data_IF_651106541790
#
_entry.id   IF_651106541790
#
_cell.length_a   1.000
_cell.length_b   1.000
_cell.length_c   1.000
_cell.angle_alpha   90.00
_cell.angle_beta   90.00
_cell.angle_gamma   90.00
#
_symmetry.space_group_name_H-M   'P 1'
#
loop_
_entity.id
_entity.type
_entity.pdbx_description
1 polymer ?
#
# COMPACT_ATOMS: atom_id res chain seq x y z
N UNK A 1 42.42 2.15 -19.88
CA UNK A 1 40.74 1.92 -21.07
C UNK A 1 39.85 2.32 -20.55
N UNK A 2 39.24 3.05 -21.25
CA UNK A 2 37.79 4.14 -21.06
C UNK A 2 37.04 2.87 -19.91
N UNK A 3 36.88 3.59 -18.62
CA UNK A 3 35.77 3.34 -17.70
C UNK A 3 34.71 3.42 -17.97
N UNK A 4 33.64 2.78 -18.13
CA UNK A 4 32.55 2.79 -18.19
C UNK A 4 31.24 2.36 -16.90
N UNK A 5 30.34 3.41 -16.74
CA UNK A 5 29.18 2.57 -15.79
C UNK A 5 28.06 2.61 -16.67
N UNK A 6 27.42 1.85 -15.95
CA UNK A 6 25.91 1.28 -16.26
C UNK A 6 25.04 0.63 -15.34
N UNK A 7 23.80 0.69 -14.88
CA UNK A 7 22.46 0.79 -14.32
C UNK A 7 22.46 -0.62 -13.74
N UNK A 8 22.79 -0.93 -11.99
CA UNK A 8 23.08 -2.20 -11.96
C UNK A 8 21.72 -2.66 -12.61
N UNK A 9 22.21 -3.98 -12.40
CA UNK A 9 20.89 -5.27 -12.86
C UNK A 9 19.31 -5.10 -11.44
N UNK A 10 20.46 -5.28 -10.41
CA UNK A 10 19.82 -5.24 -9.71
C UNK A 10 18.73 -4.00 -9.00
N UNK A 11 19.05 -3.01 -9.11
CA UNK A 11 18.04 -1.64 -9.43
C UNK A 11 17.28 -1.50 -10.43
N UNK A 12 17.18 -1.93 -11.19
CA UNK A 12 16.62 -2.10 -12.27
C UNK A 12 15.15 -3.59 -12.42
N UNK A 13 15.76 -4.41 -11.59
CA UNK A 13 14.69 -5.60 -11.17
C UNK A 13 14.24 -4.98 -10.01
N UNK A 14 14.81 -4.54 -8.98
CA UNK A 14 14.10 -3.62 -7.82
C UNK A 14 12.61 -3.24 -8.22
N UNK A 15 13.08 -2.19 -9.07
CA UNK A 15 12.02 -1.01 -9.92
C UNK A 15 10.83 -1.85 -10.69
N UNK A 16 11.63 -2.80 -11.33
CA UNK A 16 10.37 -3.43 -12.05
C UNK A 16 9.71 -3.97 -11.28
N UNK A 17 9.92 -5.04 -10.08
CA UNK A 17 8.92 -5.49 -8.83
C UNK A 17 8.27 -4.32 -8.72
N UNK A 18 8.31 -3.30 -7.65
CA UNK A 18 7.96 -2.38 -7.65
C UNK A 18 7.11 -2.00 -8.39
N UNK A 19 7.08 -1.70 -9.75
CA UNK A 19 6.07 -1.24 -10.56
C UNK A 19 4.66 -2.28 -10.48
N UNK A 20 5.22 -3.53 -10.72
CA UNK A 20 4.06 -4.54 -11.12
C UNK A 20 3.32 -4.41 -9.54
N UNK A 21 3.79 -4.03 -8.63
CA UNK A 21 3.06 -4.71 -7.54
C UNK A 21 2.23 -3.56 -7.07
N UNK A 22 3.26 -1.84 -7.76
CA UNK A 22 2.36 -0.89 -7.63
C UNK A 22 1.47 -0.72 -8.58
N UNK A 23 0.98 -1.31 -9.85
CA UNK A 23 0.52 -1.61 -10.85
C UNK A 23 -0.63 -2.52 -10.50
N UNK A 24 -0.56 -3.57 -9.60
CA UNK A 24 -2.06 -4.81 -9.37
C UNK A 24 -2.36 -4.15 -8.09
N UNK A 25 -1.79 -3.36 -7.06
CA UNK A 25 -2.71 -2.98 -5.99
C UNK A 25 -3.55 -1.56 -6.60
N UNK A 26 -2.58 -0.96 -7.67
CA UNK A 26 -3.13 0.41 -8.17
C UNK A 26 -4.91 0.00 -8.37
N UNK A 27 -4.57 -1.28 -9.50
CA UNK A 27 -5.36 -1.75 -10.18
C UNK A 27 -6.65 -1.93 -9.32
N UNK A 28 -6.51 -2.92 -8.11
CA UNK A 28 -7.16 -3.78 -6.90
C UNK A 28 -7.80 -2.61 -6.12
N UNK A 29 -7.37 -1.56 -5.91
CA UNK A 29 -7.56 0.03 -4.93
C UNK A 29 -9.07 0.61 -6.16
N UNK A 30 -8.80 0.66 -7.25
CA UNK A 30 -9.66 1.24 -8.52
C UNK A 30 -10.89 0.45 -8.35
N UNK A 31 -10.83 -1.30 -8.70
CA UNK A 31 -11.83 -2.22 -8.60
C UNK A 31 -12.72 -2.36 -7.23
N UNK A 32 -11.72 -2.47 -5.79
CA UNK A 32 -12.69 -2.02 -4.95
C UNK A 32 -13.90 -0.63 -4.51
N UNK A 33 -13.00 0.71 -4.13
CA UNK A 33 -13.66 1.83 -4.70
C UNK A 33 -14.54 1.87 -5.47
N UNK A 34 -14.89 1.73 -7.02
CA UNK A 34 -15.78 2.05 -7.94
C UNK A 34 -16.74 0.72 -8.03
N UNK A 35 -16.38 -0.48 -7.56
CA UNK A 35 -17.15 -1.69 -7.92
C UNK A 35 -17.73 -1.96 -6.49
N UNK A 36 -16.71 -2.98 -5.49
CA UNK A 36 -17.14 -3.93 -4.87
C UNK A 36 -17.84 -2.43 -3.21
N UNK A 37 -17.24 -1.74 -3.12
CA UNK A 37 -17.89 -1.00 -2.02
C UNK A 37 -18.93 -0.45 -2.08
N UNK A 38 -19.68 0.07 -3.95
CA UNK A 38 -20.91 0.31 -3.86
C UNK A 38 -21.99 -0.73 -3.84
N UNK A 39 -21.38 -1.70 -4.18
CA UNK A 39 -22.17 -2.80 -4.79
C UNK A 39 -22.38 -3.44 -2.64
N UNK A 40 -21.41 -3.64 -1.63
CA UNK A 40 -21.62 -3.52 -0.32
C UNK A 40 -22.63 -2.48 0.44
N UNK A 41 -22.64 -1.12 -0.13
CA UNK A 41 -23.71 -0.17 0.59
C UNK A 41 -25.50 -0.44 -0.57
N UNK A 42 -25.23 -1.20 -1.47
CA UNK A 42 -26.57 -1.09 -2.21
C UNK A 42 -27.05 -2.63 -1.56
N UNK A 43 -26.30 -3.89 -0.90
CA UNK A 43 -26.84 -5.21 -0.71
C UNK A 43 -27.03 -4.47 1.00
N UNK A 44 -26.27 -4.02 1.64
CA UNK A 44 -26.66 -3.71 3.13
C UNK A 44 -27.98 -2.99 2.80
N UNK A 45 -28.16 -1.56 1.68
CA UNK A 45 -29.46 -1.01 2.00
C UNK A 45 -30.42 -1.99 1.78
N UNK A 46 -30.47 -2.55 0.51
CA UNK A 46 -31.83 -3.79 -0.35
C UNK A 46 -31.92 -4.78 0.97
N UNK A 47 -30.95 -5.60 1.65
CA UNK A 47 -31.29 -6.35 2.96
C UNK A 47 -32.27 -5.52 3.86
N UNK A 48 -31.47 -4.48 4.76
CA UNK A 48 -32.07 -3.89 5.62
C UNK A 48 -33.73 -3.36 5.29
N UNK A 49 -34.07 -2.87 4.08
CA UNK A 49 -35.53 -2.45 3.67
C UNK A 49 -36.51 -3.50 3.47
N UNK A 50 -35.48 -5.14 3.08
CA UNK A 50 -36.31 -6.19 3.10
C UNK A 50 -36.28 -6.76 4.59
N UNK A 51 -35.86 -6.52 5.10
CA UNK A 51 -36.27 -7.06 6.40
C UNK A 51 -37.10 -6.26 7.27
N UNK A 52 -36.95 -5.15 7.14
CA UNK A 52 -37.86 -4.06 7.45
C UNK A 52 -38.92 -3.97 7.17
N UNK A 53 -39.72 -4.73 5.80
CA UNK A 53 -40.63 -4.84 4.98
C UNK A 53 -41.31 -5.89 5.91
N UNK A 54 -40.43 -7.10 5.65
CA UNK A 54 -40.47 -8.38 6.84
C UNK A 54 -41.45 -8.12 7.56
N UNK A 55 -40.71 -7.98 8.69
CA UNK A 55 -41.09 -6.98 10.25
C UNK A 55 -42.77 -6.48 10.29
N UNK A 56 -42.85 -5.92 9.08
CA UNK A 56 -43.50 -4.32 8.88
C UNK A 56 -45.06 -5.75 8.71
N UNK A 57 -44.57 -6.51 8.01
CA UNK A 57 -45.81 -7.85 7.59
C UNK A 57 -46.04 -8.74 8.23
N UNK A 58 -44.65 -9.09 9.08
CA UNK A 58 -45.42 -10.21 10.75
C UNK A 58 -45.90 -9.19 11.70
N UNK A 59 -45.43 -8.34 12.11
CA UNK A 59 -46.02 -7.39 13.41
C UNK A 59 -47.89 -7.32 12.62
N UNK A 60 -48.57 -6.92 11.19
CA UNK A 60 -49.37 -6.92 10.92
C UNK A 60 -50.21 -7.89 10.92
N UNK A 61 -48.98 -9.47 10.78
CA UNK A 61 -50.26 -10.48 10.98
C UNK A 61 -50.30 -10.92 12.35
N UNK A 62 -49.31 -10.59 12.89
CA UNK A 62 -49.70 -10.98 15.08
C UNK A 62 -50.57 -10.22 15.84
N UNK A 63 -50.62 -8.54 15.08
CA UNK A 63 -51.97 -8.13 15.10
C UNK A 63 -53.50 -9.03 15.04
N UNK A 64 -53.36 -9.44 13.56
CA UNK A 64 -54.71 -9.86 13.43
C UNK A 64 -54.59 -11.23 13.78
N UNK A 65 -54.02 -12.24 14.25
CA UNK A 65 -54.11 -13.09 15.00
C UNK A 65 -54.28 -13.14 16.31
N UNK A 66 -53.98 -12.21 17.34
CA UNK A 66 -53.93 -11.83 18.31
C UNK A 66 -55.37 -11.31 18.43
N UNK A 67 -56.04 -10.34 17.76
CA UNK A 67 -57.59 -9.89 17.63
C UNK A 67 -58.57 -11.18 17.66
N UNK A 68 -58.11 -12.14 16.65
CA UNK A 68 -58.67 -13.49 16.36
C UNK A 68 -58.69 -13.70 17.82
N UNK A 69 -57.48 -14.39 18.55
CA UNK A 69 -57.57 -15.08 19.70
C UNK A 69 -58.84 -14.12 20.97
N UNK A 70 -58.78 -13.25 20.60
CA UNK A 70 -59.17 -12.34 21.46
C UNK A 70 -60.81 -12.49 21.15
N UNK A 71 -61.35 -12.29 20.21
CA UNK A 71 -62.48 -13.03 19.62
C UNK A 71 -63.20 -13.78 20.44
N UNK A 72 -62.35 -15.11 19.98
CA UNK A 72 -62.35 -16.27 19.94
C UNK A 72 -62.24 -16.51 21.76
N UNK A 73 -61.86 -16.17 22.79
CA UNK A 73 -61.51 -15.92 24.30
C UNK A 73 -60.74 -17.17 24.43
N UNK A 74 -59.65 -17.28 23.64
CA UNK A 74 -58.77 -17.70 23.74
C UNK A 74 -57.07 -17.20 23.62
N UNK A 75 -56.92 -16.19 23.32
CA UNK A 75 -56.23 -15.05 23.81
C UNK A 75 -55.60 -15.32 25.37
N UNK A 76 -54.25 -15.41 25.38
CA UNK A 76 -52.91 -15.64 26.41
C UNK A 76 -53.05 -14.07 27.25
N UNK A 77 -52.56 -14.68 28.59
CA UNK A 77 -52.26 -12.76 29.04
C UNK A 77 -50.97 -12.26 28.29
N UNK A 78 -49.82 -12.88 27.41
CA UNK A 78 -48.66 -12.39 26.65
C UNK A 78 -49.00 -11.88 25.26
N UNK A 79 -50.38 -12.41 24.48
CA UNK A 79 -51.17 -11.89 23.60
C UNK A 79 -51.52 -10.64 24.05
N UNK A 80 -52.50 -10.85 25.27
CA UNK A 80 -52.69 -9.02 25.45
C UNK A 80 -52.05 -8.06 25.84
N UNK A 81 -50.58 -8.25 26.49
CA UNK A 81 -49.44 -7.32 26.70
C UNK A 81 -48.80 -7.24 25.39
N UNK A 82 -48.96 -7.62 24.25
CA UNK A 82 -48.32 -7.52 23.12
C UNK A 82 -49.38 -6.49 22.24
N UNK A 83 -50.62 -6.52 22.42
CA UNK A 83 -51.51 -5.97 22.14
C UNK A 83 -51.52 -4.42 22.20
N UNK A 84 -51.29 -4.99 23.86
CA UNK A 84 -51.45 -3.32 24.76
C UNK A 84 -50.44 -2.66 24.47
N UNK A 85 -49.12 -3.22 24.26
CA UNK A 85 -47.60 -2.53 23.39
C UNK A 85 -48.14 -1.49 22.32
N UNK A 86 -48.54 -2.74 21.13
CA UNK A 86 -49.11 -1.96 19.73
C UNK A 86 -50.25 -1.01 19.25
N UNK A 87 -50.80 -0.83 20.89
CA UNK A 87 -51.44 -0.02 20.85
C UNK A 87 -51.22 1.45 21.58
N UNK A 88 -50.08 1.16 22.68
CA UNK A 88 -49.64 2.31 23.45
C UNK A 88 -48.46 2.63 22.17
N UNK A 89 -47.78 2.43 21.41
CA UNK A 89 -47.01 3.24 20.44
C UNK A 89 -47.84 4.10 19.74
N UNK A 90 -49.47 4.30 19.95
CA UNK A 90 -49.90 5.39 19.29
C UNK A 90 -50.39 4.96 17.57
N UNK A 91 -49.62 4.32 16.56
CA UNK A 91 -49.57 4.30 15.44
C UNK A 91 -51.15 3.71 14.92
N UNK A 92 -51.41 4.21 13.73
CA UNK A 92 -52.76 3.83 13.24
C UNK A 92 -52.90 2.37 13.55
N UNK A 93 -54.54 1.49 13.51
CA UNK A 93 -55.18 0.45 13.18
C UNK A 93 -54.40 -0.19 12.00
N UNK A 94 -53.13 -1.23 11.99
CA UNK A 94 -52.43 -1.91 10.74
C UNK A 94 -53.75 -2.70 9.96
N UNK A 95 -53.12 -2.30 8.11
CA UNK A 95 -54.15 -3.18 7.64
C UNK A 95 -54.11 -4.72 7.64
N UNK A 96 -55.70 -5.24 7.26
CA UNK A 96 -55.21 -6.49 7.29
C UNK A 96 -54.73 -7.03 5.85
N UNK A 97 -53.69 -8.35 6.23
CA UNK A 97 -52.95 -8.66 5.53
C UNK A 97 -54.08 -9.65 4.23
N UNK A 98 -53.83 -8.87 2.78
CA UNK A 98 -54.00 -9.00 1.49
C UNK A 98 -53.35 -10.58 0.83
N UNK A 99 -54.29 -11.03 0.26
CA UNK A 99 -53.02 -12.01 -0.46
C UNK A 99 -51.86 -11.74 -1.26
N UNK A 100 -52.02 -10.88 -1.78
CA UNK A 100 -50.78 -10.29 -2.24
C UNK A 100 -49.49 -9.91 -1.28
N UNK A 101 -50.09 -9.40 0.10
CA UNK A 101 -48.92 -8.83 1.34
C UNK A 101 -48.57 -10.77 1.25
N UNK A 102 -49.17 -11.62 1.38
CA UNK A 102 -48.73 -12.90 1.72
C UNK A 102 -47.72 -13.24 0.42
N UNK A 103 -48.07 -13.22 -0.57
CA UNK A 103 -47.30 -13.58 -1.70
C UNK A 103 -46.29 -12.39 -1.91
N UNK A 104 -46.05 -11.20 -1.03
CA UNK A 104 -45.10 -10.26 -1.20
C UNK A 104 -43.98 -10.78 -0.51
N UNK A 105 -44.60 -11.54 1.16
CA UNK A 105 -43.99 -11.80 2.22
C UNK A 105 -42.85 -13.18 1.18
N UNK A 106 -43.78 -14.48 1.04
CA UNK A 106 -42.89 -15.35 0.23
C UNK A 106 -41.89 -15.27 -0.64
N UNK A 107 -42.25 -13.95 -1.57
CA UNK A 107 -41.26 -13.18 -2.23
C UNK A 107 -39.56 -12.73 -1.39
N UNK A 108 -40.06 -11.80 -0.29
CA UNK A 108 -39.18 -11.45 0.26
C UNK A 108 -38.25 -12.63 1.12
N UNK A 109 -39.09 -13.56 1.66
CA UNK A 109 -37.76 -14.81 2.19
C UNK A 109 -37.37 -15.57 1.62
N UNK A 110 -38.07 -15.47 -0.03
CA UNK A 110 -37.17 -16.63 -0.94
C UNK A 110 -36.29 -14.84 -0.96
N UNK A 111 -35.98 -13.91 -1.72
CA UNK A 111 -34.71 -13.30 -1.85
C UNK A 111 -34.31 -13.49 -0.18
N UNK A 112 -34.34 -12.66 0.75
CA UNK A 112 -33.48 -13.68 2.05
C UNK A 112 -32.62 -14.55 2.12
N UNK A 113 -33.04 -15.77 1.68
CA UNK A 113 -32.91 -16.85 1.77
C UNK A 113 -32.20 -16.89 0.66
N UNK A 114 -32.10 -16.79 -0.72
CA UNK A 114 -31.43 -17.40 -2.19
C UNK A 114 -30.60 -16.20 -2.16
N UNK A 115 -30.62 -14.59 -1.97
CA UNK A 115 -29.46 -13.69 -2.67
C UNK A 115 -28.78 -13.82 -1.44
N UNK A 116 -29.10 -13.47 0.31
CA UNK A 116 -28.65 -13.58 1.36
C UNK A 116 -27.84 -14.91 2.42
N UNK A 117 -28.67 -15.42 1.96
CA UNK A 117 -28.57 -17.14 2.82
C UNK A 117 -29.36 -16.59 4.13
N UNK A 118 -29.86 -16.07 4.50
CA UNK A 118 -30.26 -14.79 5.56
C UNK A 118 -29.27 -15.00 6.77
N UNK A 119 -28.06 -13.76 6.00
CA UNK A 119 -27.16 -13.41 6.84
C UNK A 119 -26.93 -12.17 6.55
N UNK A 120 -26.82 -10.70 7.27
CA UNK A 120 -26.64 -9.62 6.75
C UNK A 120 -25.43 -9.55 5.91
N UNK A 121 -25.36 -8.55 4.67
CA UNK A 121 -24.34 -8.57 3.86
C UNK A 121 -23.24 -7.75 5.34
N UNK A 122 -21.82 -7.67 5.11
CA UNK A 122 -21.03 -6.79 5.71
C UNK A 122 -20.99 -5.69 5.00
N UNK A 123 -21.18 -4.81 5.95
CA UNK A 123 -21.25 -2.88 5.39
C UNK A 123 -19.68 -2.84 5.51
N UNK A 124 -19.12 -1.81 4.88
CA UNK A 124 -18.00 -1.64 4.27
C UNK A 124 -17.49 -0.62 5.13
N UNK A 125 -16.28 -1.04 5.79
CA UNK A 125 -15.93 -0.23 6.88
C UNK A 125 -15.83 1.13 6.62
N UNK A 126 -16.07 2.47 7.69
CA UNK A 126 -16.02 3.47 7.31
C UNK A 126 -14.64 4.29 6.76
N UNK A 127 -13.49 3.67 6.72
CA UNK A 127 -12.17 3.94 6.02
C UNK A 127 -11.90 3.22 4.75
N UNK A 128 -12.56 2.31 4.56
CA UNK A 128 -12.36 1.62 3.43
C UNK A 128 -12.32 1.93 2.03
N UNK A 129 -13.59 3.22 1.88
CA UNK A 129 -13.77 4.19 0.99
C UNK A 129 -12.34 5.10 0.71
N UNK A 130 -11.83 5.84 1.51
CA UNK A 130 -10.66 6.75 1.80
C UNK A 130 -9.43 6.09 1.44
N UNK A 131 -9.16 4.56 1.93
CA UNK A 131 -7.59 3.43 2.08
C UNK A 131 -7.65 3.59 0.61
N UNK A 132 -8.90 3.09 0.12
CA UNK A 132 -8.68 2.42 -1.39
C UNK A 132 -8.35 3.62 -2.69
N UNK A 133 -9.02 4.72 -1.84
CA UNK A 133 -9.43 6.54 -2.83
C UNK A 133 -7.35 6.30 -2.82
N UNK A 134 -6.89 6.52 -1.46
CA UNK A 134 -5.29 6.53 -1.38
C UNK A 134 -4.60 5.27 -2.32
N UNK A 135 -4.42 4.37 -1.98
CA UNK A 135 -3.95 3.34 -2.30
C UNK A 135 -4.48 3.97 -4.52
N UNK A 136 -5.33 3.67 -5.01
CA UNK A 136 -5.36 4.20 -6.43
C UNK A 136 -4.95 5.20 -6.16
N UNK A 137 -5.14 6.47 -5.99
CA UNK A 137 -4.69 7.96 -6.47
C UNK A 137 -3.30 8.36 -5.83
N UNK A 138 -2.71 8.01 -4.79
CA UNK A 138 -1.51 8.42 -4.08
C UNK A 138 -0.82 7.12 -4.12
N UNK A 139 -0.81 6.44 -3.85
CA UNK A 139 0.22 5.71 -3.79
C UNK A 139 0.27 4.74 -4.48
N UNK A 140 -0.34 4.01 -5.41
CA UNK A 140 0.04 3.01 -6.03
C UNK A 140 -0.32 2.98 -7.53
N UNK A 141 -1.35 3.47 -7.96
CA UNK A 141 -2.34 3.91 -9.06
C UNK A 141 -1.90 5.14 -10.03
N UNK A 142 -2.15 6.10 -9.82
CA UNK A 142 -2.38 7.22 -10.54
C UNK A 142 -0.90 7.94 -10.55
N UNK A 143 0.13 8.04 -8.93
CA UNK A 143 0.97 8.32 -8.94
C UNK A 143 2.27 7.47 -8.34
N UNK A 144 2.18 6.20 -7.98
CA UNK A 144 3.21 5.22 -7.68
C UNK A 144 3.70 4.68 -8.93
N UNK A 145 2.75 3.77 -9.81
CA UNK A 145 3.32 3.15 -11.03
C UNK A 145 4.07 4.15 -12.22
N UNK A 146 3.06 5.24 -12.10
CA UNK A 146 3.97 6.33 -13.10
C UNK A 146 5.14 6.69 -12.76
N UNK A 147 5.83 6.91 -11.65
CA UNK A 147 6.48 6.99 -11.47
C UNK A 147 7.53 6.25 -11.16
N UNK A 148 7.42 4.93 -11.21
CA UNK A 148 8.14 3.83 -11.09
C UNK A 148 8.72 3.73 -12.58
N UNK A 149 7.40 3.81 -13.62
CA UNK A 149 7.68 3.66 -14.94
C UNK A 149 8.39 4.89 -15.54
N UNK A 150 8.41 6.08 -14.97
CA UNK A 150 9.05 7.13 -15.24
C UNK A 150 10.80 6.76 -15.01
N UNK A 151 10.60 6.49 -13.99
CA UNK A 151 11.89 5.96 -13.19
C UNK A 151 12.82 5.43 -14.04
N UNK A 152 11.79 3.64 -14.16
CA UNK A 152 13.04 3.09 -15.67
C UNK A 152 13.21 3.51 -17.12
N UNK A 153 12.32 4.62 -17.72
CA UNK A 153 12.30 5.09 -18.83
C UNK A 153 13.43 6.07 -18.74
N UNK A 154 13.59 7.08 -17.80
CA UNK A 154 14.53 8.23 -17.53
C UNK A 154 16.11 7.83 -16.99
N UNK A 155 15.94 6.66 -16.43
CA UNK A 155 17.57 5.90 -16.11
C UNK A 155 17.58 5.29 -17.49
N UNK A 156 17.38 4.70 -18.28
CA UNK A 156 17.78 4.01 -19.56
C UNK A 156 18.94 5.03 -20.43
N UNK A 157 19.04 5.97 -20.19
CA UNK A 157 20.16 6.78 -20.76
C UNK A 157 21.48 6.98 -20.37
N UNK A 158 21.13 7.07 -18.65
CA UNK A 158 22.10 7.48 -17.93
C UNK A 158 23.27 6.42 -17.91
N UNK A 159 24.28 7.17 -18.64
CA UNK A 159 25.29 6.30 -18.75
C UNK A 159 26.81 6.97 -18.31
N UNK A 160 27.74 7.06 -17.37
CA UNK A 160 28.96 7.68 -17.54
C UNK A 160 30.23 6.61 -17.70
N UNK A 161 30.98 7.86 -18.74
CA UNK A 161 32.36 7.08 -18.92
C UNK A 161 33.44 8.40 -18.85
N UNK A 162 34.75 7.34 -18.49
CA UNK A 162 36.03 8.46 -18.02
C UNK A 162 36.70 7.96 -18.91
N UNK A 163 36.77 8.65 -19.79
CA UNK A 163 38.27 8.10 -21.12
C UNK A 163 39.58 8.21 -20.70
N UNK A 164 40.66 7.84 -21.17
CA UNK A 164 41.88 7.62 -20.79
C UNK A 164 42.58 8.69 -21.15
N UNK A 165 42.13 10.25 -21.79
CA UNK A 165 42.22 11.26 -21.61
C UNK A 165 42.10 12.16 -20.17
N UNK A 166 41.38 11.60 -19.48
CA UNK A 166 40.77 11.87 -18.45
C UNK A 166 39.62 12.57 -18.62
N UNK A 167 38.47 13.08 -19.54
CA UNK A 167 37.47 13.48 -20.23
C UNK A 167 36.24 12.42 -19.99
N UNK A 168 35.71 13.17 -19.25
CA UNK A 168 34.29 12.47 -18.35
C UNK A 168 33.42 12.76 -19.22
N UNK A 169 33.00 12.09 -19.59
CA UNK A 169 31.56 11.76 -20.98
C UNK A 169 30.24 11.31 -19.86
N UNK A 170 29.19 12.48 -20.00
CA UNK A 170 27.91 12.19 -19.44
C UNK A 170 26.34 12.23 -20.02
N UNK A 171 25.92 11.90 -19.35
CA UNK A 171 24.50 12.19 -20.12
C UNK A 171 24.24 14.13 -21.04
N UNK A 172 24.79 14.61 -19.97
CA UNK A 172 24.43 16.15 -20.25
C UNK A 172 25.64 16.56 -21.39
N UNK A 173 26.84 16.12 -21.35
CA UNK A 173 27.72 16.65 -22.41
C UNK A 173 28.89 15.66 -22.04
N UNK A 174 29.97 16.03 -22.46
CA UNK A 174 31.65 15.65 -22.21
C UNK A 174 32.55 16.72 -21.95
N UNK A 175 32.93 16.46 -21.01
CA UNK A 175 33.83 17.65 -20.31
C UNK A 175 35.26 17.30 -20.13
N UNK A 176 36.39 17.92 -20.50
CA UNK A 176 37.85 17.75 -21.07
C UNK A 176 38.36 17.72 -19.43
N UNK A 177 39.48 17.16 -19.33
CA UNK A 177 40.25 16.88 -18.23
C UNK A 177 40.49 18.55 -17.45
N UNK A 178 40.29 19.37 -18.13
CA UNK A 178 40.87 20.38 -17.47
C UNK A 178 39.51 21.10 -17.04
N UNK A 179 38.42 21.03 -17.32
CA UNK A 179 37.51 21.65 -17.49
C UNK A 179 36.78 20.81 -15.90
N UNK A 180 37.33 19.92 -15.32
CA UNK A 180 37.17 19.00 -14.11
C UNK A 180 37.70 19.46 -12.95
N UNK A 181 37.16 20.36 -12.06
CA UNK A 181 38.07 21.71 -11.27
C UNK A 181 37.86 21.01 -10.14
N UNK A 182 36.99 19.50 -9.52
CA UNK A 182 37.15 18.70 -8.18
C UNK A 182 36.32 17.60 -8.36
N UNK A 183 36.33 16.96 -6.81
CA UNK A 183 35.34 16.22 -6.54
C UNK A 183 34.93 16.10 -5.06
N UNK A 184 33.49 16.29 -4.63
CA UNK A 184 33.61 16.17 -3.43
C UNK A 184 32.86 14.91 -2.80
N UNK A 185 33.39 14.34 -2.23
CA UNK A 185 33.58 12.99 -1.50
C UNK A 185 32.95 13.17 0.06
N UNK A 186 32.14 14.37 0.23
CA UNK A 186 31.87 14.35 1.81
C UNK A 186 30.33 13.26 2.00
N UNK A 187 29.63 13.00 1.20
CA UNK A 187 28.69 11.87 1.58
C UNK A 187 29.05 10.33 1.03
N UNK A 188 30.22 10.04 -0.13
CA UNK A 188 30.86 8.89 -0.85
C UNK A 188 30.40 7.79 0.51
N UNK A 189 31.64 7.88 1.81
CA UNK A 189 31.00 6.22 2.43
C UNK A 189 29.90 6.35 2.73
N UNK A 190 28.95 7.46 3.05
CA UNK A 190 27.42 7.35 3.33
C UNK A 190 26.31 6.93 2.69
N UNK A 191 26.48 7.58 1.32
CA UNK A 191 25.25 7.12 0.49
C UNK A 191 25.78 6.56 -0.79
N UNK A 192 27.16 6.34 -0.68
CA UNK A 192 28.17 5.87 -2.14
C UNK A 192 27.87 6.71 -3.36
N UNK A 193 27.66 8.64 -3.08
CA UNK A 193 27.39 9.22 -3.76
C UNK A 193 28.56 10.47 -4.07
N UNK A 194 29.03 10.69 -4.75
CA UNK A 194 29.86 11.92 -5.49
C UNK A 194 29.63 12.74 -6.32
N UNK A 195 29.85 14.53 -6.19
CA UNK A 195 29.58 15.43 -7.33
C UNK A 195 30.90 15.63 -7.58
N UNK A 196 31.00 15.80 -8.93
CA UNK A 196 31.89 16.00 -9.69
C UNK A 196 31.38 17.78 -10.33
N UNK A 197 32.23 18.73 -9.79
CA UNK A 197 32.57 19.91 -10.03
C UNK A 197 33.46 20.29 -11.49
N UNK A 198 32.23 20.59 -12.30
CA UNK A 198 32.85 20.98 -13.86
C UNK A 198 32.42 22.19 -13.88
N UNK A 199 33.61 23.24 -14.58
CA UNK A 199 33.89 24.48 -14.98
C UNK A 199 32.36 24.64 -16.07
N UNK A 200 32.17 25.61 -15.85
CA UNK A 200 30.41 26.59 -16.56
C UNK A 200 29.48 25.07 -16.51
N UNK A 201 28.96 24.13 -16.01
CA UNK A 201 28.08 23.52 -15.57
C UNK A 201 27.91 23.02 -14.29
N UNK A 202 26.75 22.57 -14.29
CA UNK A 202 25.90 22.38 -12.71
C UNK A 202 26.89 20.84 -12.74
N UNK A 203 26.40 20.43 -11.27
CA UNK A 203 27.57 19.59 -10.59
C UNK A 203 27.13 18.21 -11.09
N UNK A 204 28.33 17.37 -11.53
CA UNK A 204 27.90 16.16 -12.24
C UNK A 204 27.78 14.96 -10.89
N UNK A 205 26.45 14.13 -10.94
CA UNK A 205 26.39 13.40 -9.87
C UNK A 205 26.57 11.86 -9.93
N UNK A 206 27.71 11.21 -9.23
CA UNK A 206 28.03 9.95 -9.54
C UNK A 206 27.55 9.23 -8.43
N UNK A 207 26.41 8.46 -8.53
CA UNK A 207 25.65 7.24 -7.85
C UNK A 207 25.68 5.99 -7.67
N UNK A 208 26.92 5.53 -6.93
CA UNK A 208 27.24 3.89 -7.81
C UNK A 208 25.97 3.10 -6.88
N UNK A 209 25.11 3.33 -6.34
CA UNK A 209 24.20 2.38 -5.53
C UNK A 209 23.12 2.34 -6.67
N UNK A 210 23.12 3.20 -7.93
CA UNK A 210 22.12 3.01 -9.18
C UNK A 210 23.27 2.61 -9.87
N UNK A 211 24.47 2.94 -9.87
CA UNK A 211 25.07 2.77 -11.16
C UNK A 211 26.39 1.03 -10.44
N UNK A 212 26.52 0.51 -11.91
CA UNK A 212 27.40 -0.50 -11.87
C UNK A 212 29.15 0.37 -11.89
N UNK A 213 30.09 0.16 -11.11
CA UNK A 213 31.40 0.47 -11.67
C UNK A 213 31.46 2.16 -11.43
N UNK A 214 30.94 2.55 -11.15
CA UNK A 214 30.70 4.42 -10.46
C UNK A 214 32.13 4.45 -9.47
N UNK A 215 32.27 3.63 -8.66
CA UNK A 215 33.56 3.81 -7.72
C UNK A 215 34.92 4.28 -8.78
N UNK A 216 34.60 3.04 -9.66
CA UNK A 216 36.34 3.20 -10.62
C UNK A 216 36.60 4.68 -10.89
N UNK A 217 35.14 5.55 -11.63
CA UNK A 217 34.96 6.65 -12.03
C UNK A 217 35.99 7.77 -10.92
N UNK A 218 34.89 7.21 -9.83
CA UNK A 218 35.09 8.33 -8.42
C UNK A 218 36.38 7.78 -7.71
N UNK A 219 36.99 6.66 -8.12
CA UNK A 219 38.15 6.48 -7.16
C UNK A 219 39.43 7.20 -8.46
N UNK A 220 39.05 7.18 -9.33
CA UNK A 220 40.55 7.67 -10.53
C UNK A 220 40.42 9.44 -10.24
N UNK A 221 38.74 10.02 -10.11
CA UNK A 221 38.97 11.64 -9.93
C UNK A 221 39.43 11.57 -8.57
N UNK A 222 39.15 10.99 -7.34
CA UNK A 222 39.31 11.42 -6.26
C UNK A 222 40.89 11.30 -5.89
N UNK A 223 41.43 9.94 -6.77
CA UNK A 223 42.98 10.47 -6.36
C UNK A 223 43.45 10.97 -7.44
N UNK A 224 43.20 11.91 -8.38
CA UNK A 224 43.39 13.12 -8.82
C UNK A 224 43.87 13.98 -8.61
N UNK A 225 42.84 14.60 -7.59
CA UNK A 225 42.29 15.28 -6.49
C UNK A 225 42.69 16.01 -5.05
N UNK A 226 42.72 14.23 -4.77
CA UNK A 226 42.70 14.44 -3.58
C UNK A 226 43.50 12.67 -3.06
N UNK A 227 44.69 12.79 -4.15
CA UNK A 227 45.67 11.38 -3.32
C UNK A 227 46.13 10.68 -2.06
N UNK A 228 46.71 11.69 -1.61
CA UNK A 228 46.64 11.52 0.02
C UNK A 228 45.78 11.19 0.92
N UNK A 229 44.23 11.37 0.99
CA UNK A 229 43.11 11.31 1.16
C UNK A 229 42.63 9.69 0.60
N UNK A 230 42.62 9.80 -0.60
CA UNK A 230 41.75 8.69 -1.15
C UNK A 230 42.56 7.43 -2.01
N UNK A 231 42.53 6.54 -2.38
CA UNK A 231 43.16 5.42 -3.05
C UNK A 231 42.16 5.51 -4.74
N UNK A 232 42.69 4.95 -5.39
CA UNK A 232 42.31 4.95 -6.78
C UNK A 232 41.04 3.82 -7.19
N UNK A 233 40.85 3.12 -6.37
CA UNK A 233 39.52 1.95 -5.67
C UNK A 233 38.03 3.27 -4.94
N UNK A 234 38.32 4.41 -4.41
CA UNK A 234 37.43 5.37 -4.01
C UNK A 234 37.42 4.63 -2.57
N UNK A 235 38.39 4.51 -1.81
CA UNK A 235 38.42 3.87 -0.53
C UNK A 235 39.88 5.21 0.30
N UNK A 236 38.80 5.51 1.56
CA UNK A 236 40.20 6.16 2.10
C UNK A 236 41.48 5.89 2.38
N UNK A 237 42.35 6.74 1.99
CA UNK A 237 43.66 6.18 2.90
C UNK A 237 44.18 6.06 4.19
N UNK A 238 44.29 4.58 4.69
CA UNK A 238 44.43 4.56 5.91
C UNK A 238 45.42 5.25 6.01
N UNK A 239 45.56 6.19 6.92
CA UNK A 239 47.49 7.13 7.78
C UNK A 239 47.74 5.80 8.94
N UNK A 240 49.29 5.21 8.23
CA UNK A 240 49.74 4.55 9.28
C UNK A 240 50.11 5.22 10.62
N UNK A 241 49.34 5.62 11.62
CA UNK A 241 49.66 5.98 12.42
C UNK A 241 50.01 4.93 13.37
N UNK A 242 51.30 4.92 14.13
CA UNK A 242 52.38 4.10 15.08
C UNK A 242 50.96 3.41 16.09
N UNK A 243 50.34 2.74 16.00
CA UNK A 243 50.20 1.63 16.94
C UNK A 243 49.97 0.15 16.67
N UNK A 244 51.00 -0.46 17.24
CA UNK A 244 51.09 -1.86 17.50
C UNK A 244 49.74 -2.10 19.18
N UNK A 245 49.80 -3.28 18.70
CA UNK A 245 48.87 -3.78 20.02
C UNK A 245 47.00 -4.03 19.06
N UNK A 246 46.33 -4.62 18.69
CA UNK A 246 46.09 -6.08 19.43
C UNK A 246 45.79 -6.96 18.62
N UNK A 247 46.19 -8.17 17.99
CA UNK A 247 45.73 -9.13 17.20
C UNK A 247 44.81 -9.65 18.32
N UNK A 248 43.66 -9.81 17.81
CA UNK A 248 42.74 -11.09 18.67
C UNK A 248 42.19 -12.15 17.59
N UNK A 249 42.75 -13.11 16.71
CA UNK A 249 41.89 -14.12 16.15
C UNK A 249 40.58 -14.20 17.41
N UNK A 250 39.42 -15.11 16.79
CA UNK A 250 38.47 -15.78 17.22
C UNK A 250 36.79 -14.68 17.73
N UNK A 251 35.84 -14.63 17.25
CA UNK A 251 34.84 -15.98 17.69
C UNK A 251 33.68 -15.03 16.15
N UNK A 252 33.10 -16.01 15.47
CA UNK A 252 31.87 -16.60 15.33
C UNK A 252 31.43 -17.24 16.51
N UNK A 253 30.33 -17.23 16.66
CA UNK A 253 28.85 -17.35 15.89
C UNK A 253 27.56 -16.75 16.77
N UNK A 254 26.42 -16.60 15.91
CA UNK A 254 25.33 -17.03 16.47
C UNK A 254 24.44 -15.45 15.39
N UNK A 255 23.92 -16.47 14.77
CA UNK A 255 21.73 -17.24 14.96
C UNK A 255 20.86 -16.33 15.15
N UNK A 256 19.88 -16.00 14.39
CA UNK A 256 18.78 -15.64 14.37
C UNK A 256 18.22 -14.31 15.17
N UNK A 257 17.46 -13.22 14.28
CA UNK A 257 16.18 -13.59 14.44
C UNK A 257 15.75 -13.17 13.03
N UNK A 258 14.47 -14.02 12.26
CA UNK A 258 13.31 -13.83 11.39
C UNK A 258 12.42 -13.39 11.91
N UNK A 259 11.78 -12.04 11.81
CA UNK A 259 10.57 -11.22 12.41
C UNK A 259 9.66 -11.35 10.82
N UNK A 260 8.72 -12.52 11.08
CA UNK A 260 7.32 -11.99 10.05
C UNK A 260 6.13 -12.27 11.23
N UNK A 261 5.18 -11.15 11.14
CA UNK A 261 4.16 -10.84 12.49
C UNK A 261 2.78 -11.38 11.15
N UNK A 262 2.40 -12.20 11.96
CA UNK A 262 0.58 -12.56 12.27
C UNK A 262 0.58 -13.99 13.25
N UNK A 263 -0.51 -13.80 14.26
CA UNK A 263 -1.66 -12.83 14.47
C UNK A 263 -2.46 -13.17 15.51
N UNK A 264 -3.57 -11.93 16.07
CA UNK A 264 -4.28 -12.66 16.51
C UNK A 264 -4.63 -13.19 18.08
N UNK A 265 -5.49 -12.39 18.80
CA UNK A 265 -6.85 -12.37 19.54
C UNK A 265 -6.51 -12.62 21.13
N UNK A 266 -6.82 -11.17 21.94
CA UNK A 266 -7.69 -11.18 23.16
C UNK A 266 -8.57 -12.17 23.20
N UNK A 267 -9.39 -12.56 24.73
CA UNK A 267 -9.91 -11.21 25.75
C UNK A 267 -9.46 -11.56 27.37
N UNK A 268 -9.77 -10.43 27.94
CA UNK A 268 -10.33 -10.67 29.01
C UNK A 268 -9.12 -10.63 30.68
N UNK A 269 -8.99 -10.54 31.66
CA UNK A 269 -10.23 -9.48 32.05
C UNK A 269 -9.81 -8.53 33.35
N UNK A 270 -10.82 -7.25 34.06
CA UNK A 270 -10.83 -6.24 34.66
C UNK A 270 -10.71 -6.92 35.48
N UNK A 271 -9.94 -6.01 37.07
CA UNK A 271 -10.27 -6.47 38.31
C UNK A 271 -9.78 -4.88 39.20
#
# INVERSE_FOLDING_TARGET
>A
MAIQTSIKRSYFYWNLVYLVLCAGFGAWGAYDYWVTIPEQYEAVAVYTALTEEQDQLEGRADFYEIQTKLRQGTASEEDKATLDELRAAGGPIPQPLTDADRTRYDEINNILTVDFENTPPQAPASYDGWVNFYVYFIGCGILGAPWFLWKLASRRSLFWRLDDDGSLVTPDGTYTSDQITGIDMSIWMKKSIARVSVEGADEVVLDDYENQDAYKIVGALAHKFHPDEWTEEAKPVKEESDSDDDASEDEQPAEEESNSPDGDAEPEKAG
#
